data_IF_222826953905
#
_entry.id   IF_222826953905
#
_cell.length_a   1.000
_cell.length_b   1.000
_cell.length_c   1.000
_cell.angle_alpha   90.00
_cell.angle_beta   90.00
_cell.angle_gamma   90.00
#
_symmetry.space_group_name_H-M   'P 1'
#
loop_
_entity.id
_entity.type
_entity.pdbx_description
1 polymer ?
#
# COMPACT_ATOMS: atom_id res chain seq x y z
N UNK A 1 -9.57 15.26 17.33
CA UNK A 1 -11.00 13.97 17.87
C UNK A 1 -11.25 14.08 16.37
N UNK A 2 -10.58 12.89 15.87
CA UNK A 2 -10.41 12.61 14.28
C UNK A 2 -11.81 11.85 13.32
N UNK A 3 -11.86 12.33 12.11
CA UNK A 3 -13.69 11.89 11.44
C UNK A 3 -13.20 10.23 11.45
N UNK A 4 -12.35 9.82 11.59
CA UNK A 4 -11.72 8.22 11.60
C UNK A 4 -12.25 7.68 12.65
N UNK A 5 -12.23 8.13 14.16
CA UNK A 5 -12.40 7.57 15.91
C UNK A 5 -14.25 7.55 15.42
N UNK A 6 -14.81 8.43 15.07
CA UNK A 6 -16.23 7.63 14.97
C UNK A 6 -16.59 6.86 13.81
N UNK A 7 -15.89 6.42 12.71
CA UNK A 7 -16.21 5.49 12.24
C UNK A 7 -15.74 3.84 12.53
N UNK A 8 -14.55 3.83 13.04
CA UNK A 8 -13.87 2.71 13.66
C UNK A 8 -14.77 2.43 14.75
N UNK A 9 -14.91 3.40 16.01
CA UNK A 9 -16.30 3.14 16.92
C UNK A 9 -17.62 2.23 16.01
N UNK A 10 -18.17 2.90 15.37
CA UNK A 10 -19.37 2.19 14.35
C UNK A 10 -18.66 0.74 13.89
N UNK A 11 -17.71 0.09 13.81
CA UNK A 11 -17.26 -1.31 13.71
C UNK A 11 -16.71 -1.86 14.84
N UNK A 12 -16.56 -1.08 15.70
CA UNK A 12 -16.19 -2.38 16.65
C UNK A 12 -17.44 -2.60 18.01
N UNK A 13 -18.67 -1.93 17.38
CA UNK A 13 -19.30 -2.27 18.40
C UNK A 13 -20.52 -3.43 19.37
N UNK A 14 -20.20 -5.01 18.35
CA UNK A 14 -20.86 -5.87 18.93
C UNK A 14 -20.40 -7.31 19.17
N UNK A 15 -18.37 -6.85 18.80
CA UNK A 15 -18.30 -8.23 18.67
C UNK A 15 -16.63 -8.46 20.02
N UNK A 16 -16.88 -8.99 20.88
CA UNK A 16 -15.73 -8.90 21.51
C UNK A 16 -14.45 -9.99 20.89
N UNK A 17 -13.20 -9.01 20.58
CA UNK A 17 -12.42 -9.85 19.96
C UNK A 17 -11.80 -11.17 20.35
N UNK A 18 -11.52 -12.20 19.75
CA UNK A 18 -10.65 -13.38 20.07
C UNK A 18 -9.23 -13.20 20.44
N UNK A 19 -8.45 -13.78 21.01
CA UNK A 19 -7.03 -13.51 20.57
C UNK A 19 -6.37 -14.48 20.20
N UNK A 20 -5.89 -14.16 19.39
CA UNK A 20 -5.08 -15.64 18.61
C UNK A 20 -3.81 -16.19 19.65
N UNK A 21 -3.19 -16.78 20.08
CA UNK A 21 -2.40 -17.46 20.68
C UNK A 21 -0.98 -17.43 19.72
N UNK A 22 0.23 -17.12 19.91
CA UNK A 22 1.15 -17.60 19.14
C UNK A 22 0.88 -17.66 17.19
N UNK A 23 0.52 -16.55 16.87
CA UNK A 23 -0.24 -16.33 15.33
C UNK A 23 1.76 -16.88 14.70
N UNK A 24 1.05 -17.42 13.85
CA UNK A 24 2.16 -18.64 12.62
C UNK A 24 1.86 -18.77 11.20
N UNK A 25 2.74 -18.51 10.50
CA UNK A 25 2.45 -19.61 9.11
C UNK A 25 0.95 -20.65 9.07
N UNK A 26 1.38 -21.13 10.02
CA UNK A 26 0.62 -22.56 10.58
C UNK A 26 -1.11 -22.16 10.89
N UNK A 27 -1.20 -21.44 11.26
CA UNK A 27 -2.51 -21.05 12.35
C UNK A 27 -3.53 -20.94 11.24
N UNK A 28 -4.41 -22.01 11.64
CA UNK A 28 -5.84 -21.76 10.60
C UNK A 28 -6.24 -20.71 10.83
N UNK A 29 -7.13 -20.21 9.41
CA UNK A 29 -7.50 -18.77 9.62
C UNK A 29 -9.07 -19.40 10.19
N UNK A 30 -9.03 -18.40 11.19
CA UNK A 30 -10.78 -18.62 12.01
C UNK A 30 -11.56 -18.07 11.35
N UNK A 31 -12.73 -19.16 11.82
CA UNK A 31 -13.95 -18.85 11.11
C UNK A 31 -14.67 -17.88 11.61
N UNK A 32 -14.75 -17.08 12.48
CA UNK A 32 -14.93 -15.61 13.08
C UNK A 32 -14.22 -14.65 12.54
N UNK A 33 -13.98 -14.30 11.66
CA UNK A 33 -13.15 -13.74 10.89
C UNK A 33 -13.64 -12.32 11.73
N UNK A 34 -14.78 -11.55 11.76
CA UNK A 34 -15.32 -10.14 12.72
C UNK A 34 -14.56 -10.27 13.68
N UNK A 35 -14.47 -11.26 14.54
CA UNK A 35 -14.33 -11.14 15.75
C UNK A 35 -12.51 -11.11 16.24
N UNK A 36 -11.74 -11.69 15.08
CA UNK A 36 -10.36 -11.46 15.02
C UNK A 36 -10.41 -10.33 14.87
N UNK A 37 -10.92 -9.77 13.35
CA UNK A 37 -10.38 -8.52 13.32
C UNK A 37 -10.43 -7.34 14.18
N UNK A 38 -11.47 -7.57 14.97
CA UNK A 38 -11.76 -6.83 16.49
C UNK A 38 -10.66 -6.65 17.22
N UNK A 39 -9.95 -7.67 17.22
CA UNK A 39 -8.17 -7.05 18.74
C UNK A 39 -7.23 -7.19 18.02
N UNK A 40 -7.17 -5.71 18.73
CA UNK A 40 -6.42 -4.89 17.96
C UNK A 40 -4.79 -6.30 18.08
N UNK A 41 -4.82 -6.97 18.91
CA UNK A 41 -3.48 -8.06 19.52
C UNK A 41 -3.23 -8.64 18.11
N UNK A 42 -4.43 -9.05 17.77
CA UNK A 42 -4.33 -10.04 16.23
C UNK A 42 -4.22 -8.91 14.84
N UNK A 43 -4.49 -8.19 15.17
CA UNK A 43 -4.15 -7.02 14.04
C UNK A 43 -2.53 -6.91 14.17
N UNK A 44 -2.05 -6.66 15.00
CA UNK A 44 -0.80 -6.43 15.14
C UNK A 44 0.13 -7.87 15.08
N UNK A 45 -0.12 -8.90 15.24
CA UNK A 45 0.73 -9.96 15.01
C UNK A 45 0.34 -10.53 13.46
N UNK A 46 -0.75 -10.14 12.99
CA UNK A 46 -0.89 -10.58 11.65
C UNK A 46 0.08 -9.68 10.50
N UNK A 47 0.27 -8.46 11.44
CA UNK A 47 1.22 -7.33 10.34
C UNK A 47 2.63 -8.07 10.71
N UNK A 48 2.81 -8.26 12.27
CA UNK A 48 4.27 -8.88 12.00
C UNK A 48 4.72 -10.16 11.56
N UNK A 49 3.96 -11.13 11.32
CA UNK A 49 3.79 -12.56 10.47
C UNK A 49 3.98 -11.86 8.72
N UNK A 50 2.92 -11.02 8.49
CA UNK A 50 2.91 -10.79 7.44
C UNK A 50 4.03 -10.16 6.76
N UNK A 51 4.57 -9.34 7.54
CA UNK A 51 6.68 -8.45 7.28
C UNK A 51 7.49 -9.60 7.33
N UNK A 52 7.13 -10.36 8.40
CA UNK A 52 8.63 -11.35 8.33
C UNK A 52 8.22 -12.34 7.43
N UNK A 53 7.00 -12.88 6.87
CA UNK A 53 6.87 -13.10 5.92
C UNK A 53 7.63 -12.53 4.32
N UNK A 54 6.67 -11.41 4.40
CA UNK A 54 7.67 -10.65 3.05
C UNK A 54 8.76 -10.30 3.14
N UNK A 55 9.75 -9.95 4.02
CA UNK A 55 11.67 -9.56 4.32
C UNK A 55 12.26 -11.10 3.72
N UNK A 56 11.24 -12.38 4.21
CA UNK A 56 12.00 -13.70 3.78
C UNK A 56 12.03 -14.17 2.63
N UNK A 57 11.02 -13.90 2.26
CA UNK A 57 10.71 -14.26 0.40
C UNK A 57 11.87 -14.33 -0.57
N UNK A 58 12.52 -15.33 -0.56
CA UNK A 58 13.15 -15.06 -2.13
C UNK A 58 12.53 -15.05 -3.42
N UNK A 59 12.49 -13.81 -3.94
CA UNK A 59 11.72 -13.88 -5.40
C UNK A 59 12.81 -12.92 -6.59
N UNK A 60 12.60 -13.55 -7.37
CA UNK A 60 13.28 -13.75 -8.77
C UNK A 60 13.36 -12.16 -9.07
N UNK A 61 12.26 -11.22 -8.88
CA UNK A 61 12.02 -9.59 -8.70
C UNK A 61 11.66 -9.38 -7.27
N UNK A 62 12.28 -7.46 -7.25
CA UNK A 62 11.75 -7.36 -5.98
C UNK A 62 10.84 -6.84 -5.16
N UNK A 63 10.47 -7.50 -4.51
CA UNK A 63 9.14 -7.16 -3.68
C UNK A 63 9.34 -5.75 -2.51
N UNK A 64 8.39 -5.04 -2.48
CA UNK A 64 8.50 -3.61 -1.42
C UNK A 64 8.15 -3.84 -1.15
N UNK A 65 7.38 -4.48 0.52
CA UNK A 65 6.16 -4.40 1.37
C UNK A 65 6.48 -2.79 2.08
N UNK A 66 4.78 -2.16 2.10
CA UNK A 66 4.76 -1.32 3.47
C UNK A 66 3.78 -2.23 3.98
N UNK A 67 4.10 -1.68 5.42
CA UNK A 67 3.02 -2.31 6.61
C UNK A 67 2.44 -0.89 6.71
N UNK A 68 0.62 -1.12 7.36
CA UNK A 68 -0.19 -0.55 8.29
C UNK A 68 0.48 0.50 9.32
N UNK A 69 0.53 1.34 9.72
CA UNK A 69 0.92 2.10 11.05
C UNK A 69 0.08 1.78 12.20
N UNK A 70 -0.35 0.93 12.94
CA UNK A 70 -1.24 0.84 13.80
C UNK A 70 -0.97 1.23 14.97
N UNK A 71 0.24 1.47 15.54
CA UNK A 71 0.51 2.36 16.70
C UNK A 71 2.34 2.78 16.58
N UNK A 72 2.48 3.72 17.89
CA UNK A 72 3.88 3.95 17.66
C UNK A 72 4.84 2.47 18.09
N UNK A 73 4.65 1.93 17.76
CA UNK A 73 5.37 0.80 18.25
C UNK A 73 5.50 -0.43 17.04
N UNK A 74 4.94 -0.37 15.97
CA UNK A 74 4.61 -1.53 14.72
C UNK A 74 5.39 -0.19 13.27
N UNK A 75 6.58 -0.20 13.43
CA UNK A 75 7.16 0.70 12.53
C UNK A 75 6.88 0.08 11.03
N UNK A 76 6.41 0.93 9.96
CA UNK A 76 6.09 0.35 8.67
C UNK A 76 7.87 -0.73 8.20
N UNK A 77 7.57 -1.69 7.62
CA UNK A 77 9.18 -2.17 6.96
C UNK A 77 9.65 -1.53 6.36
N UNK A 78 11.16 -0.90 6.38
CA UNK A 78 12.10 0.21 6.03
C UNK A 78 12.86 -0.88 5.53
N UNK A 79 12.81 -2.45 4.98
CA UNK A 79 14.11 -2.52 4.84
C UNK A 79 13.48 -3.36 3.25
N UNK A 80 14.47 -4.00 2.21
CA UNK A 80 14.41 -4.69 1.30
C UNK A 80 15.80 -5.66 1.13
N UNK A 81 15.51 -7.27 1.81
CA UNK A 81 16.41 -8.30 2.22
C UNK A 81 17.35 -6.92 3.48
N UNK A 82 18.36 -7.24 3.08
CA UNK A 82 19.81 -6.32 3.99
C UNK A 82 19.80 -5.00 3.80
N UNK A 83 19.08 -4.55 2.97
CA UNK A 83 19.13 -2.91 2.37
C UNK A 83 17.80 -2.06 3.33
N UNK A 84 18.51 -1.02 3.74
CA UNK A 84 17.41 -0.21 4.86
C UNK A 84 16.64 0.67 3.86
N UNK A 85 15.84 1.55 3.96
CA UNK A 85 14.94 2.17 2.91
C UNK A 85 14.06 3.18 4.37
N UNK A 86 15.57 4.22 4.30
CA UNK A 86 14.55 5.70 5.09
C UNK A 86 13.62 6.17 5.07
N UNK A 87 13.21 6.51 3.37
CA UNK A 87 12.48 7.28 3.06
C UNK A 87 10.96 6.63 3.45
N UNK A 88 10.97 5.44 3.59
CA UNK A 88 9.93 4.20 3.82
C UNK A 88 9.85 4.88 5.65
N UNK A 89 10.03 5.67 6.47
CA UNK A 89 10.56 5.91 7.29
C UNK A 89 9.58 7.05 7.44
N UNK A 90 8.24 7.47 7.36
CA UNK A 90 7.60 8.46 6.89
C UNK A 90 6.19 8.66 7.54
N UNK A 91 5.67 9.25 8.39
CA UNK A 91 4.23 9.75 9.47
C UNK A 91 2.97 9.14 8.29
N UNK A 92 2.84 8.51 7.08
CA UNK A 92 1.75 8.27 6.29
C UNK A 92 1.04 7.04 6.72
N UNK A 93 0.00 7.45 7.60
CA UNK A 93 -0.74 6.30 7.84
C UNK A 93 -0.94 5.90 6.41
N UNK A 94 -1.74 5.86 5.63
CA UNK A 94 -2.48 5.46 4.41
C UNK A 94 -1.50 4.26 3.41
N UNK A 95 -1.74 2.89 2.90
CA UNK A 95 -0.81 2.00 2.18
C UNK A 95 -1.05 2.82 0.80
N UNK A 96 -2.02 3.40 0.28
CA UNK A 96 -2.20 3.46 -0.81
C UNK A 96 -1.38 5.43 -1.11
N UNK A 97 -1.32 6.09 0.00
CA UNK A 97 -0.31 7.49 -0.11
C UNK A 97 1.20 6.89 -0.10
N UNK A 98 1.15 5.99 0.77
CA UNK A 98 2.92 5.50 1.06
C UNK A 98 3.47 4.38 -0.44
N UNK A 99 2.42 4.23 -1.59
CA UNK A 99 3.10 3.85 -2.54
C UNK A 99 4.02 4.82 -3.39
N UNK A 100 3.82 6.37 -3.45
CA UNK A 100 4.46 7.08 -3.78
C UNK A 100 6.10 7.09 -3.46
N UNK A 101 6.32 7.23 -2.36
CA UNK A 101 7.73 7.11 -1.44
C UNK A 101 8.32 5.66 -2.13
N UNK A 102 7.25 5.01 -2.60
CA UNK A 102 8.07 3.39 -2.61
C UNK A 102 8.63 3.69 -4.31
N UNK A 103 7.69 3.99 -5.07
CA UNK A 103 7.51 4.25 -6.83
C UNK A 103 9.67 5.38 -6.67
N UNK A 104 9.21 6.26 -6.08
CA UNK A 104 10.27 7.03 -5.62
C UNK A 104 11.81 6.61 -5.64
N UNK A 105 11.47 5.53 -4.50
CA UNK A 105 12.88 4.87 -4.27
C UNK A 105 13.45 4.24 -5.29
N UNK A 106 12.15 3.73 -5.90
CA UNK A 106 12.70 2.59 -6.78
C UNK A 106 13.40 3.66 -8.33
N UNK A 107 12.90 4.43 -8.41
CA UNK A 107 13.34 5.68 -9.52
C UNK A 107 14.55 5.78 -8.88
N UNK A 108 14.95 6.87 -7.70
CA UNK A 108 16.27 7.12 -7.35
C UNK A 108 17.53 6.62 -6.93
N UNK A 109 17.14 5.52 -6.33
CA UNK A 109 18.02 4.74 -5.44
C UNK A 109 18.23 3.11 -6.43
N UNK A 110 17.16 2.65 -6.65
CA UNK A 110 17.66 1.87 -7.37
C UNK A 110 17.80 2.18 -9.24
N UNK A 111 17.36 3.08 -9.88
CA UNK A 111 17.42 3.32 -11.33
C UNK A 111 16.91 2.69 -12.25
N UNK A 112 15.36 2.38 -11.49
CA UNK A 112 14.19 1.33 -12.28
C UNK A 112 13.68 1.69 -13.24
N UNK A 113 13.86 1.92 -14.44
CA UNK A 113 13.00 2.30 -15.52
C UNK A 113 11.87 2.21 -15.57
N UNK A 114 11.31 1.16 -15.20
CA UNK A 114 9.71 0.52 -14.83
C UNK A 114 9.66 0.33 -13.24
N UNK A 115 8.37 0.20 -12.91
CA UNK A 115 7.47 0.09 -12.03
C UNK A 115 6.32 -0.05 -12.27
N UNK A 116 6.08 -1.72 -11.21
CA UNK A 116 4.67 -2.19 -11.68
C UNK A 116 3.97 -2.19 -10.03
N UNK A 117 2.55 -1.57 -10.10
CA UNK A 117 2.17 -1.13 -9.16
C UNK A 117 0.73 -2.27 -8.94
N UNK A 118 0.54 -2.85 -8.29
CA UNK A 118 -0.31 -3.97 -7.95
C UNK A 118 -1.31 -3.62 -7.22
N UNK A 119 -2.63 -2.70 -7.73
CA UNK A 119 -3.91 -2.84 -6.68
C UNK A 119 -4.94 -2.36 -7.62
N UNK A 120 -6.15 -3.34 -6.73
CA UNK A 120 -7.19 -2.60 -7.10
C UNK A 120 -8.06 -1.78 -6.40
N UNK A 121 -7.24 -0.89 -5.77
CA UNK A 121 -7.64 0.10 -5.94
C UNK A 121 -7.76 1.64 -6.49
N UNK A 122 -8.93 2.29 -6.44
CA UNK A 122 -9.01 3.60 -7.03
C UNK A 122 -8.28 4.80 -6.65
N UNK A 123 -7.54 4.58 -5.42
CA UNK A 123 -7.47 5.65 -4.73
C UNK A 123 -5.75 5.69 -4.55
N UNK A 124 -5.16 4.53 -5.13
CA UNK A 124 -4.04 4.30 -5.78
C UNK A 124 -3.74 4.59 -7.26
N UNK A 125 -5.43 4.45 -8.16
CA UNK A 125 -5.06 5.01 -9.71
C UNK A 125 -4.62 6.50 -9.29
N UNK A 126 -5.88 7.15 -8.59
CA UNK A 126 -5.51 8.82 -8.69
C UNK A 126 -3.96 9.36 -8.08
N UNK A 127 -3.54 8.62 -6.83
CA UNK A 127 -2.36 8.63 -6.49
C UNK A 127 -0.59 8.62 -7.75
N UNK A 128 -1.27 7.45 -8.20
CA UNK A 128 -0.44 7.22 -9.14
C UNK A 128 -0.42 8.21 -10.69
N UNK A 129 -1.39 8.46 -11.32
CA UNK A 129 -2.15 9.18 -11.96
C UNK A 129 -1.25 11.01 -12.00
N UNK A 130 -1.60 10.96 -10.71
CA UNK A 130 -1.18 12.59 -10.11
C UNK A 130 0.54 12.96 -10.13
N UNK A 131 0.95 11.87 -9.45
CA UNK A 131 2.49 11.50 -9.48
C UNK A 131 3.08 11.22 -10.67
N UNK A 132 2.74 10.60 -11.60
CA UNK A 132 3.81 10.14 -13.00
C UNK A 132 4.43 11.34 -13.25
N UNK A 133 3.94 12.56 -13.48
CA UNK A 133 4.77 13.57 -14.16
C UNK A 133 5.80 13.83 -13.40
N UNK A 134 5.72 14.19 -11.82
CA UNK A 134 6.94 13.94 -11.19
C UNK A 134 7.51 13.18 -11.24
N UNK A 135 7.41 11.70 -11.34
CA UNK A 135 8.15 10.34 -11.20
C UNK A 135 8.99 10.74 -12.79
N UNK A 136 8.33 11.05 -13.86
CA UNK A 136 8.99 11.02 -15.19
C UNK A 136 10.28 12.45 -15.02
N UNK A 137 9.56 13.39 -14.51
CA UNK A 137 11.30 14.49 -14.27
C UNK A 137 12.41 13.75 -13.30
N UNK A 138 12.50 12.48 -12.66
CA UNK A 138 13.46 11.72 -12.03
C UNK A 138 14.00 11.21 -12.76
N UNK A 139 12.97 10.54 -13.57
CA UNK A 139 13.90 9.25 -15.11
C UNK A 139 13.05 8.23 -15.14
N UNK A 140 11.96 8.38 -14.18
CA UNK A 140 11.21 7.24 -14.60
C UNK A 140 10.19 6.98 -15.56
N UNK A 141 10.42 6.08 -16.63
CA UNK A 141 9.90 5.76 -18.03
C UNK A 141 9.01 5.06 -18.19
N UNK A 142 8.85 4.16 -17.30
CA UNK A 142 7.31 3.07 -17.63
C UNK A 142 6.69 3.31 -16.33
N UNK A 143 5.63 3.29 -15.94
CA UNK A 143 4.64 3.12 -14.62
C UNK A 143 3.29 2.74 -15.30
N UNK A 144 3.05 1.30 -14.52
CA UNK A 144 1.99 0.18 -14.90
C UNK A 144 0.81 0.05 -13.07
N UNK A 145 -0.07 0.38 -13.84
CA UNK A 145 -0.86 -0.10 -12.69
C UNK A 145 -1.38 -1.24 -12.96
N UNK A 146 -1.53 -2.26 -12.57
CA UNK A 146 -1.88 -3.89 -12.31
C UNK A 146 -3.12 -3.87 -11.44
N UNK A 147 -4.38 -4.31 -11.86
CA UNK A 147 -5.66 -4.56 -11.37
C UNK A 147 -6.17 -6.04 -11.86
N UNK A 148 -7.11 -6.30 -11.02
CA UNK A 148 -8.12 -7.21 -11.54
C UNK A 148 -7.49 -8.80 -10.51
N UNK A 149 -7.74 -9.71 -10.89
CA UNK A 149 -7.61 -10.98 -10.25
C UNK A 149 -7.63 -12.23 -11.08
N UNK A 150 -7.28 -13.09 -10.87
CA UNK A 150 -6.74 -14.37 -11.89
C UNK A 150 -6.87 -13.91 -13.86
N UNK A 151 -7.85 -14.80 -14.43
CA UNK A 151 -7.75 -14.61 -16.09
C UNK A 151 -7.88 -12.55 -16.17
N UNK A 152 -8.77 -12.08 -14.87
CA UNK A 152 -8.87 -10.50 -15.79
C UNK A 152 -8.20 -9.61 -15.42
N UNK A 153 -6.99 -9.92 -14.84
CA UNK A 153 -5.73 -8.99 -14.43
C UNK A 153 -5.58 -8.11 -15.63
N UNK A 154 -5.18 -6.44 -15.83
CA UNK A 154 -5.28 -5.63 -16.59
C UNK A 154 -4.14 -5.33 -16.44
N UNK A 155 -3.40 -4.43 -16.83
CA UNK A 155 -2.27 -3.35 -17.16
C UNK A 155 -2.77 -2.46 -17.84
N UNK A 156 -2.58 -1.19 -16.70
CA UNK A 156 -2.88 0.27 -17.87
C UNK A 156 -1.09 1.34 -17.31
N UNK A 157 -0.76 1.55 -18.84
CA UNK A 157 0.02 2.40 -18.63
C UNK A 157 -0.11 4.02 -18.30
N UNK A 158 0.17 4.39 -16.73
CA UNK A 158 0.26 5.04 -16.49
C UNK A 158 0.84 6.21 -17.38
N UNK A 159 2.02 6.24 -17.68
CA UNK A 159 3.11 6.74 -18.50
C UNK A 159 2.05 7.13 -19.80
N UNK A 160 1.91 6.51 -20.11
CA UNK A 160 1.02 6.88 -21.48
C UNK A 160 -0.28 7.90 -21.40
N UNK A 161 -1.13 7.55 -20.92
CA UNK A 161 -2.39 8.21 -20.30
C UNK A 161 -1.38 9.71 -19.74
N UNK A 162 -0.73 9.83 -19.43
CA UNK A 162 -0.42 11.43 -18.62
C UNK A 162 0.02 11.99 -20.06
N UNK A 163 0.68 11.44 -21.03
CA UNK A 163 0.73 11.96 -22.52
C UNK A 163 -0.41 12.45 -22.92
N UNK A 164 -1.60 11.54 -22.88
CA UNK A 164 -3.15 12.10 -23.34
C UNK A 164 -4.02 13.31 -22.59
N UNK A 165 -3.47 12.80 -21.63
CA UNK A 165 -4.59 13.43 -20.76
C UNK A 165 -3.71 14.92 -20.53
N UNK A 166 -2.79 15.24 -20.75
CA UNK A 166 -1.85 16.43 -20.01
C UNK A 166 -1.59 16.29 -18.79
N UNK A 167 -0.33 16.92 -17.77
CA UNK A 167 0.23 17.01 -16.67
C UNK A 167 -0.83 18.06 -16.18
N UNK A 168 -1.74 18.88 -16.34
CA UNK A 168 -2.70 19.72 -15.70
C UNK A 168 -3.82 19.36 -15.25
N UNK A 169 -4.29 17.99 -16.35
CA UNK A 169 -5.75 17.48 -15.57
C UNK A 169 -5.54 16.20 -14.75
N UNK A 170 -3.49 15.28 -14.96
CA UNK A 170 -3.70 14.57 -13.61
C UNK A 170 -3.29 15.41 -12.70
N UNK A 171 -2.77 16.14 -12.55
CA UNK A 171 -2.30 17.25 -11.23
C UNK A 171 -3.96 17.31 -10.68
N UNK A 172 -4.90 17.30 -11.40
CA UNK A 172 -6.36 18.06 -10.81
C UNK A 172 -6.62 16.27 -10.38
N UNK A 173 -6.38 15.11 -11.08
CA UNK A 173 -7.29 13.94 -10.32
C UNK A 173 -7.53 13.61 -8.80
N UNK A 174 -6.25 13.60 -7.64
CA UNK A 174 -6.55 13.52 -6.60
C UNK A 174 -7.83 14.44 -6.34
N UNK A 175 -7.52 15.81 -6.78
CA UNK A 175 -9.10 16.80 -5.74
C UNK A 175 -10.33 16.24 -6.85
N UNK A 176 -10.17 15.91 -7.59
CA UNK A 176 -11.40 15.21 -8.38
C UNK A 176 -12.47 14.03 -7.46
N UNK A 177 -11.35 13.18 -7.04
CA UNK A 177 -11.49 12.05 -6.39
C UNK A 177 -11.63 12.18 -5.02
N UNK A 178 -11.01 13.87 -4.32
CA UNK A 178 -11.91 13.47 -3.12
C UNK A 178 -13.15 14.09 -2.97
N UNK A 179 -13.69 14.74 -4.02
CA UNK A 179 -14.50 15.92 -4.16
C UNK A 179 -15.83 15.14 -4.96
N UNK A 180 -15.56 14.03 -5.22
CA UNK A 180 -16.31 12.81 -5.70
C UNK A 180 -16.18 11.74 -4.53
N UNK A 181 -15.83 11.70 -3.71
CA UNK A 181 -16.00 10.43 -3.06
C UNK A 181 -16.28 9.20 -3.27
N UNK A 182 -15.26 8.49 -4.35
CA UNK A 182 -15.27 7.39 -4.81
C UNK A 182 -13.73 6.88 -4.29
#
# INVERSE_FOLDING_TARGET
MFLKEGKRLRRGDEATGIALIDMSRDTPIPQQLNKLWASEENNRDLQKLVRDIVCNVVCANPIIASSVVFDNKTLPAIKFGNEVIPELYNWIEEADARVVAHVEWADRIKQCQRVDVMSNDTDIFAFLLHFTPYFQTLGMKEIWQQYGTGEKRRMFPLHQAISQLGTSLAKTMIKAHILTGR
#
